data_IF_489649381998
#
_entry.id   IF_489649381998
#
_cell.length_a   1.000
_cell.length_b   1.000
_cell.length_c   1.000
_cell.angle_alpha   90.00
_cell.angle_beta   90.00
_cell.angle_gamma   90.00
#
_symmetry.space_group_name_H-M   'P 1'
#
loop_
_entity.id
_entity.type
_entity.pdbx_description
1 polymer ?
#
# COMPACT_ATOMS: atom_id res chain seq x y z
N UNK A 1 13.60 -15.55 10.68
CA UNK A 1 15.02 -14.62 10.27
C UNK A 1 14.88 -13.63 9.68
N UNK A 2 15.25 -12.08 10.43
CA UNK A 2 15.17 -10.84 10.00
C UNK A 2 16.12 -10.73 8.59
N UNK A 3 15.09 -10.60 7.47
CA UNK A 3 15.82 -10.41 6.36
C UNK A 3 16.71 -8.68 5.34
N UNK A 4 15.77 -7.50 6.26
CA UNK A 4 16.17 -6.10 6.25
C UNK A 4 17.35 -6.19 7.41
N UNK A 5 18.45 -5.50 6.90
CA UNK A 5 19.27 -5.16 7.92
C UNK A 5 19.45 -3.51 7.31
N UNK A 6 20.12 -2.71 8.28
CA UNK A 6 20.60 -0.96 8.05
C UNK A 6 20.95 -0.86 6.33
N UNK A 7 21.32 -1.60 5.75
CA UNK A 7 22.29 -1.40 4.94
C UNK A 7 21.28 -1.88 3.51
N UNK A 8 20.37 -3.21 3.99
CA UNK A 8 19.73 -3.04 2.41
C UNK A 8 18.00 -2.03 3.02
N UNK A 9 17.98 -2.01 3.76
CA UNK A 9 17.06 -0.85 3.88
C UNK A 9 17.72 0.88 3.28
N UNK A 10 18.60 1.16 3.52
CA UNK A 10 19.53 2.22 2.54
C UNK A 10 19.54 1.51 1.13
N UNK A 11 19.68 0.48 0.92
CA UNK A 11 19.87 0.15 -0.37
C UNK A 11 18.53 0.13 -1.34
N UNK A 12 17.52 0.00 -0.74
CA UNK A 12 16.00 -0.26 -1.29
C UNK A 12 15.76 1.50 -1.19
N UNK A 13 15.93 2.48 -0.57
CA UNK A 13 15.78 3.85 -0.70
C UNK A 13 16.59 4.48 -1.34
N UNK A 14 17.67 4.35 -1.51
CA UNK A 14 18.39 5.07 -2.76
C UNK A 14 19.59 4.24 -4.26
N UNK A 15 18.84 2.97 -4.29
CA UNK A 15 19.75 2.70 -5.24
C UNK A 15 19.06 2.27 -6.25
N UNK A 16 17.51 2.74 -6.19
CA UNK A 16 17.01 2.94 -7.29
C UNK A 16 15.97 4.15 -7.25
N UNK A 17 16.74 5.07 -8.34
CA UNK A 17 16.78 6.33 -8.81
C UNK A 17 15.50 6.86 -9.19
N UNK A 18 14.88 6.14 -9.59
CA UNK A 18 13.42 6.29 -10.27
C UNK A 18 12.05 6.09 -9.05
N UNK A 19 12.47 5.51 -8.25
CA UNK A 19 11.78 5.43 -6.77
C UNK A 19 11.56 5.65 -5.88
N UNK A 20 12.45 7.24 -5.89
CA UNK A 20 12.71 7.80 -4.74
C UNK A 20 11.49 8.14 -3.59
N UNK A 21 10.49 8.68 -4.23
CA UNK A 21 9.10 8.58 -3.45
C UNK A 21 8.57 7.50 -3.41
N UNK A 22 8.64 6.38 -3.72
CA UNK A 22 7.70 5.19 -4.11
C UNK A 22 8.26 3.70 -3.22
N UNK A 23 9.66 3.83 -3.07
CA UNK A 23 10.36 2.49 -3.07
C UNK A 23 9.98 2.02 -1.57
N UNK A 24 9.10 2.70 -0.73
CA UNK A 24 8.57 2.19 0.39
C UNK A 24 7.10 1.18 -0.32
N UNK A 25 6.50 1.72 -1.25
CA UNK A 25 5.33 1.15 -1.02
C UNK A 25 5.65 -0.02 -2.00
N UNK A 26 6.40 -0.09 -3.23
CA UNK A 26 7.26 -1.46 -4.15
C UNK A 26 7.48 -2.42 -3.04
N UNK A 27 8.47 -2.29 -2.04
CA UNK A 27 9.01 -2.91 -0.80
C UNK A 27 7.67 -3.49 -0.09
N UNK A 28 7.14 -3.03 0.35
CA UNK A 28 5.61 -3.28 1.09
C UNK A 28 4.64 -3.98 -0.01
N UNK A 29 4.60 -3.69 -0.72
CA UNK A 29 3.51 -4.71 -1.85
C UNK A 29 4.53 -5.93 -1.70
N UNK A 30 5.86 -5.97 -1.83
CA UNK A 30 6.50 -7.03 -2.41
C UNK A 30 6.49 -8.32 -0.98
N UNK A 31 6.85 -7.57 0.12
CA UNK A 31 6.85 -7.85 1.61
C UNK A 31 5.55 -8.75 2.02
N UNK A 32 4.78 -8.10 1.30
CA UNK A 32 3.26 -8.52 2.26
C UNK A 32 2.88 -10.00 1.10
N UNK A 33 3.60 -9.80 -0.44
CA UNK A 33 2.99 -10.82 -1.59
C UNK A 33 3.74 -12.13 -1.00
N UNK A 34 4.96 -11.81 -0.20
CA UNK A 34 5.93 -12.97 0.07
C UNK A 34 5.68 -13.56 1.26
N UNK A 35 5.22 -13.13 1.66
CA UNK A 35 4.70 -13.22 3.12
C UNK A 35 5.75 -13.35 4.45
N UNK A 36 6.23 -11.93 4.32
CA UNK A 36 7.27 -11.57 4.98
C UNK A 36 7.00 -10.02 5.89
N UNK A 37 5.47 -10.07 6.91
CA UNK A 37 4.92 -9.10 7.18
C UNK A 37 5.27 -8.33 8.64
N UNK A 38 6.42 -9.05 8.77
CA UNK A 38 7.57 -8.88 9.76
C UNK A 38 8.33 -7.99 9.69
N UNK A 39 8.85 -7.56 8.32
CA UNK A 39 9.43 -6.60 7.82
C UNK A 39 8.78 -5.40 7.60
N UNK A 40 7.62 -5.06 7.46
CA UNK A 40 7.16 -3.86 7.20
C UNK A 40 7.43 -2.48 8.51
N UNK A 41 7.66 -3.15 9.22
CA UNK A 41 7.64 -1.98 10.71
C UNK A 41 9.13 -1.26 10.27
N UNK A 42 10.05 -2.08 9.89
CA UNK A 42 11.23 -1.09 9.44
C UNK A 42 11.62 -0.57 8.58
N UNK A 43 10.68 -0.90 7.41
CA UNK A 43 10.57 -0.38 6.18
C UNK A 43 9.73 0.92 6.53
N UNK A 44 8.69 1.48 7.26
CA UNK A 44 7.86 2.29 7.56
C UNK A 44 7.97 3.87 8.50
N UNK A 45 9.60 2.60 9.40
CA UNK A 45 9.98 3.69 10.41
C UNK A 45 11.12 4.32 9.72
N UNK A 46 11.64 3.38 8.54
CA UNK A 46 12.71 4.28 7.91
C UNK A 46 12.09 5.20 7.24
N UNK A 47 11.00 4.59 6.23
CA UNK A 47 10.84 5.55 5.62
C UNK A 47 9.83 6.73 6.11
N UNK A 48 9.77 6.62 7.61
CA UNK A 48 9.00 8.14 8.21
C UNK A 48 10.35 9.32 8.66
N UNK A 49 11.19 8.53 8.51
CA UNK A 49 12.14 9.45 9.18
C UNK A 49 13.21 9.91 7.06
N UNK A 50 13.42 9.14 6.52
CA UNK A 50 13.81 9.39 5.53
C UNK A 50 13.29 10.17 4.37
N UNK A 51 11.99 9.54 4.11
CA UNK A 51 11.09 11.05 3.13
C UNK A 51 10.94 12.37 3.72
N UNK A 52 11.59 12.46 5.01
CA UNK A 52 11.90 14.13 5.39
C UNK A 52 12.91 14.70 4.91
N UNK A 53 13.72 13.81 4.48
CA UNK A 53 14.89 14.20 3.77
C UNK A 53 15.25 14.33 2.40
N UNK A 54 15.86 15.62 1.87
CA UNK A 54 15.75 16.02 0.75
C UNK A 54 16.45 14.91 -1.12
N UNK A 55 16.09 15.00 -1.78
CA UNK A 55 16.31 14.20 -2.89
C UNK A 55 17.81 14.20 -2.93
N UNK A 56 18.60 12.94 -3.28
CA UNK A 56 20.12 13.25 -3.71
C UNK A 56 20.31 14.17 -5.01
N UNK A 57 21.10 15.07 -4.84
CA UNK A 57 21.16 15.99 -5.65
C UNK A 57 21.65 15.20 -7.05
N UNK A 58 21.23 16.18 -8.21
CA UNK A 58 22.16 15.28 -9.43
C UNK A 58 23.40 15.48 -9.76
N UNK A 59 23.54 16.42 -9.15
CA UNK A 59 25.45 17.18 -9.26
C UNK A 59 26.02 17.09 -7.88
N UNK A 60 25.99 16.74 -7.04
CA UNK A 60 26.13 16.17 -5.89
C UNK A 60 26.39 14.90 -5.40
N UNK A 61 27.09 14.24 -4.57
CA UNK A 61 27.34 12.76 -3.95
C UNK A 61 27.00 11.23 -5.04
N UNK A 62 27.40 11.33 -5.58
CA UNK A 62 27.62 9.93 -6.59
C UNK A 62 26.64 8.73 -5.22
N UNK A 63 25.47 8.24 -5.87
CA UNK A 63 24.70 7.11 -5.81
C UNK A 63 25.50 6.46 -4.76
N UNK A 64 26.26 5.76 -4.64
CA UNK A 64 27.31 4.82 -4.60
C UNK A 64 27.73 5.48 -2.94
N UNK A 65 27.64 6.42 -2.58
CA UNK A 65 28.21 7.05 -1.44
C UNK A 65 27.22 7.10 -0.46
N UNK A 66 25.96 7.40 -1.08
CA UNK A 66 24.72 7.13 -0.07
C UNK A 66 24.80 5.78 0.66
N UNK A 67 24.70 4.66 -0.68
CA UNK A 67 24.54 3.54 0.03
C UNK A 67 25.56 2.68 1.17
N UNK A 68 26.58 3.48 1.36
CA UNK A 68 27.62 3.17 1.98
C UNK A 68 27.70 4.28 2.87
N UNK A 69 26.89 5.57 3.37
CA UNK A 69 26.76 6.42 4.00
C UNK A 69 27.19 6.06 5.70
N UNK A 70 27.57 5.93 6.87
CA UNK A 70 27.85 5.78 7.82
C UNK A 70 26.62 6.24 8.83
N UNK A 71 26.24 7.72 8.59
CA UNK A 71 25.12 8.06 9.06
C UNK A 71 23.31 7.62 8.59
N UNK A 72 23.53 7.52 6.86
CA UNK A 72 22.32 7.09 6.70
C UNK A 72 21.92 5.46 7.26
N UNK A 73 23.10 4.60 7.20
CA UNK A 73 22.67 3.02 7.83
C UNK A 73 22.69 3.15 9.26
N UNK A 74 23.17 3.85 9.87
CA UNK A 74 23.04 4.23 11.59
C UNK A 74 21.23 4.86 11.56
N UNK A 75 21.31 5.62 10.83
CA UNK A 75 19.77 6.26 10.88
C UNK A 75 18.12 5.04 10.38
N UNK A 76 19.03 4.33 9.87
CA UNK A 76 18.12 3.02 9.20
C UNK A 76 18.27 2.12 10.54
N UNK A 77 19.43 1.63 10.80
CA UNK A 77 19.74 0.94 12.22
C UNK A 77 18.91 1.13 13.52
N UNK A 78 18.43 2.81 13.62
CA UNK A 78 17.46 3.24 14.63
C UNK A 78 16.52 3.53 13.99
N UNK A 79 15.95 3.17 12.90
CA UNK A 79 14.77 2.63 12.60
C UNK A 79 14.06 1.66 12.92
N UNK A 80 15.25 0.83 12.93
CA UNK A 80 14.89 -0.82 13.36
C UNK A 80 15.04 -1.15 14.25
N UNK A 81 15.49 -0.62 14.64
CA UNK A 81 15.59 -0.63 16.88
C UNK A 81 14.14 0.11 16.91
N UNK A 82 13.90 0.98 16.43
CA UNK A 82 12.45 2.37 16.96
C UNK A 82 11.08 1.28 17.13
N UNK A 83 11.43 0.46 15.73
CA UNK A 83 10.12 -0.70 15.10
C UNK A 83 10.12 -1.88 15.93
N UNK A 84 11.09 -2.21 16.48
CA UNK A 84 10.89 -3.23 17.53
C UNK A 84 10.66 -2.67 19.31
N UNK A 85 11.16 -1.35 19.63
CA UNK A 85 10.62 -0.78 20.57
C UNK A 85 9.03 -0.71 20.78
N UNK A 86 8.35 -0.17 19.44
CA UNK A 86 7.20 0.09 19.53
C UNK A 86 6.47 -1.26 19.55
N UNK A 87 7.01 -2.13 19.00
CA UNK A 87 5.84 -3.56 19.04
C UNK A 87 5.86 -4.12 20.88
N UNK A 88 7.17 -3.43 21.26
CA UNK A 88 7.24 -3.61 22.79
C UNK A 88 6.24 -2.92 23.64
N UNK A 89 6.30 -1.99 23.24
CA UNK A 89 5.47 -0.33 23.82
C UNK A 89 3.89 -0.97 23.49
N UNK A 90 3.77 -1.33 22.69
CA UNK A 90 2.15 -1.53 22.28
C UNK A 90 2.12 -2.79 23.01
N UNK A 91 2.99 -3.66 22.67
CA UNK A 91 1.99 -4.62 23.75
C UNK A 91 2.08 -4.02 25.48
N UNK A 92 2.21 -3.79 25.98
CA UNK A 92 1.98 -3.24 27.39
C UNK A 92 0.88 -2.14 27.18
N UNK A 93 0.17 -1.67 25.86
CA UNK A 93 -0.59 -0.81 25.82
C UNK A 93 -0.28 0.77 25.82
N UNK A 94 1.04 0.52 25.95
CA UNK A 94 1.19 1.95 26.01
C UNK A 94 1.24 3.18 24.85
N UNK A 95 1.04 4.47 24.95
CA UNK A 95 0.96 5.20 23.86
C UNK A 95 2.25 5.16 22.95
N UNK A 96 2.46 5.24 21.73
CA UNK A 96 3.54 5.15 20.90
C UNK A 96 3.79 6.42 20.75
N UNK A 97 4.57 6.78 20.74
CA UNK A 97 5.26 8.14 20.37
C UNK A 97 5.62 8.23 18.89
N UNK A 98 6.37 9.76 18.31
CA UNK A 98 6.72 10.04 17.31
C UNK A 98 7.66 9.50 16.45
N UNK A 99 7.92 8.98 15.69
CA UNK A 99 9.16 8.78 15.09
C UNK A 99 9.96 9.98 13.54
N UNK A 100 10.37 10.89 14.70
CA UNK A 100 11.30 12.15 14.29
C UNK A 100 12.87 11.23 13.34
N UNK A 101 13.44 12.18 13.05
CA UNK A 101 14.97 11.81 12.70
C UNK A 101 15.47 12.62 14.00
N UNK A 102 16.40 11.87 15.31
CA UNK A 102 17.24 12.38 16.09
C UNK A 102 17.95 13.87 15.96
N UNK A 103 18.00 14.86 16.81
CA UNK A 103 18.82 15.85 16.91
C UNK A 103 20.15 15.69 16.45
N UNK A 104 20.80 14.36 16.87
CA UNK A 104 22.41 14.10 16.89
C UNK A 104 22.79 14.01 15.47
N UNK A 105 21.78 14.04 14.36
CA UNK A 105 21.78 13.70 13.06
C UNK A 105 21.64 14.93 12.25
N UNK A 106 21.60 16.04 12.70
CA UNK A 106 20.86 17.49 12.31
C UNK A 106 22.41 18.07 11.60
N UNK A 107 23.45 17.51 11.70
CA UNK A 107 24.21 18.16 11.38
C UNK A 107 25.46 16.81 10.61
N UNK A 108 24.65 15.62 10.14
CA UNK A 108 25.59 14.49 10.04
C UNK A 108 25.34 14.05 8.92
N UNK A 109 23.74 14.42 8.92
CA UNK A 109 23.25 13.55 7.47
C UNK A 109 23.99 13.59 6.26
N UNK A 110 23.87 13.16 5.16
CA UNK A 110 24.72 13.62 3.58
C UNK A 110 23.44 14.16 2.58
N UNK A 111 22.26 14.35 3.40
CA UNK A 111 21.01 14.87 3.11
C UNK A 111 20.16 16.39 3.99
N UNK A 112 19.94 17.33 3.04
CA UNK A 112 19.48 18.20 3.75
C UNK A 112 17.79 17.62 4.17
N UNK A 113 17.29 18.57 5.21
CA UNK A 113 16.07 18.19 5.42
C UNK A 113 14.87 19.40 4.60
N UNK A 114 13.97 18.64 4.43
CA UNK A 114 12.78 19.21 3.47
C UNK A 114 11.67 20.10 3.88
N UNK A 115 11.90 20.09 5.56
CA UNK A 115 10.85 20.72 6.33
C UNK A 115 11.26 21.18 7.58
N UNK A 116 10.94 22.12 8.23
CA UNK A 116 11.34 23.20 9.03
C UNK A 116 10.37 23.43 9.72
N UNK A 117 9.23 22.48 9.81
CA UNK A 117 7.96 23.17 10.38
C UNK A 117 7.39 21.85 11.38
N UNK A 118 7.42 21.45 12.44
CA UNK A 118 6.56 20.56 13.06
C UNK A 118 5.29 19.76 12.37
N UNK A 119 4.86 21.11 11.98
CA UNK A 119 3.37 20.60 10.93
C UNK A 119 3.28 20.12 9.89
N UNK A 120 4.39 20.35 9.20
CA UNK A 120 4.26 19.75 7.53
C UNK A 120 5.34 18.37 8.01
N UNK A 121 6.24 18.22 9.06
CA UNK A 121 6.40 17.18 9.26
C UNK A 121 5.55 16.25 9.91
N UNK A 122 4.07 16.31 10.33
CA UNK A 122 3.30 15.75 10.67
C UNK A 122 2.58 15.17 9.60
N UNK A 123 2.27 16.50 9.14
CA UNK A 123 1.08 16.17 7.48
C UNK A 123 1.91 15.18 6.20
N UNK A 124 3.34 15.37 6.23
CA UNK A 124 3.90 14.31 5.45
C UNK A 124 4.01 13.11 6.14
N UNK A 125 4.01 12.78 7.13
CA UNK A 125 4.08 11.58 7.89
C UNK A 125 2.85 10.76 7.98
N UNK A 126 2.11 11.26 8.15
CA UNK A 126 0.27 11.46 8.18
C UNK A 126 -0.10 10.32 6.43
N UNK A 127 0.10 11.12 5.54
CA UNK A 127 0.19 11.13 4.20
C UNK A 127 0.53 9.75 3.93
N UNK A 128 2.23 9.40 4.32
CA UNK A 128 3.11 8.54 4.27
C UNK A 128 2.30 7.29 4.66
N UNK A 129 1.93 6.95 6.05
CA UNK A 129 1.24 6.25 7.07
C UNK A 129 0.02 5.86 6.03
N UNK A 130 -1.40 6.42 5.68
CA UNK A 130 -2.12 6.25 4.91
C UNK A 130 -1.96 5.66 3.97
N UNK A 131 -0.61 5.96 3.01
CA UNK A 131 -0.30 5.36 1.64
C UNK A 131 0.37 3.73 2.06
N UNK A 132 1.06 4.19 3.17
CA UNK A 132 1.46 2.36 3.88
C UNK A 132 -0.03 1.39 3.65
N UNK A 133 -0.66 2.34 4.13
CA UNK A 133 -2.23 1.49 4.40
C UNK A 133 -3.19 0.78 3.28
N UNK A 134 -2.63 2.13 2.62
CA UNK A 134 -3.64 1.74 1.26
C UNK A 134 -3.04 0.84 0.19
N UNK A 135 -1.41 0.46 0.13
CA UNK A 135 -0.37 -0.43 -0.55
C UNK A 135 -0.91 -1.58 -0.13
N UNK A 136 -1.03 -1.72 1.04
CA UNK A 136 -1.45 -3.39 2.00
C UNK A 136 -2.86 -3.39 1.17
N UNK A 137 -3.92 -3.08 1.57
CA UNK A 137 -4.68 -3.03 1.34
C UNK A 137 -5.53 -3.46 -0.44
N UNK A 138 -4.38 -2.79 -0.85
CA UNK A 138 -4.45 -3.18 -2.87
C UNK A 138 -3.81 -4.31 -2.63
N UNK A 139 -3.02 -4.63 -2.19
CA UNK A 139 -2.52 -5.78 -2.51
C UNK A 139 -3.12 -6.81 -2.23
N UNK A 140 -4.36 -7.11 -1.66
CA UNK A 140 -4.93 -8.19 -1.46
C UNK A 140 -5.80 -8.93 -3.00
N UNK A 141 -5.60 -7.83 -4.05
CA UNK A 141 -6.10 -8.16 -5.16
C UNK A 141 -5.37 -9.55 -5.90
N UNK A 142 -4.22 -9.37 -5.05
CA UNK A 142 -3.14 -9.94 -6.11
C UNK A 142 -2.47 -11.43 -4.72
N UNK A 143 -2.78 -10.89 -3.43
CA UNK A 143 -2.17 -12.23 -2.62
C UNK A 143 -2.83 -12.48 -1.58
N UNK A 144 -4.55 -12.31 -1.54
CA UNK A 144 -5.43 -12.49 -0.69
C UNK A 144 -5.76 -11.92 0.72
N UNK A 145 -6.60 -12.02 1.32
CA UNK A 145 -6.98 -11.05 2.48
C UNK A 145 -5.95 -11.29 3.33
N UNK A 146 -5.81 -12.82 4.12
CA UNK A 146 -4.72 -13.02 4.90
C UNK A 146 -3.44 -12.64 5.13
N UNK A 147 -2.79 -12.48 3.79
CA UNK A 147 -1.13 -11.61 3.90
C UNK A 147 -1.64 -10.50 4.55
N UNK A 148 -2.34 -9.63 3.49
CA UNK A 148 -2.83 -8.04 4.11
C UNK A 148 -3.44 -7.74 5.53
N UNK A 149 -3.89 -9.00 6.01
CA UNK A 149 -4.64 -8.59 7.46
C UNK A 149 -3.70 -8.36 8.28
N UNK A 150 -2.32 -9.46 7.83
CA UNK A 150 -1.45 -10.02 9.17
C UNK A 150 -0.32 -8.70 8.39
N UNK A 151 -0.14 -8.12 7.72
CA UNK A 151 0.69 -6.64 7.40
C UNK A 151 0.28 -5.61 8.17
N UNK A 152 -1.42 -5.58 8.17
CA UNK A 152 -2.32 -4.43 8.48
C UNK A 152 -2.00 -4.62 10.03
N UNK A 153 -2.23 -5.29 10.32
CA UNK A 153 -2.17 -5.94 12.15
C UNK A 153 -1.02 -5.42 12.84
N UNK A 154 -0.03 -5.86 12.25
CA UNK A 154 1.72 -5.61 12.49
C UNK A 154 1.87 -4.43 11.86
N UNK A 155 2.02 -3.52 11.47
CA UNK A 155 1.71 -1.81 10.68
C UNK A 155 1.13 -1.06 11.89
N UNK A 156 -0.11 -1.92 12.35
CA UNK A 156 -1.12 -1.13 13.48
C UNK A 156 0.00 -0.88 14.67
N UNK A 157 0.61 -2.47 15.21
CA UNK A 157 1.70 -2.22 16.53
C UNK A 157 2.78 -1.14 16.56
N UNK A 158 2.39 -0.39 15.48
CA UNK A 158 4.57 0.10 14.83
C UNK A 158 3.80 1.90 14.70
N UNK A 159 2.70 1.78 14.39
CA UNK A 159 1.78 3.02 14.09
C UNK A 159 2.05 3.85 15.13
N UNK A 160 2.97 5.29 14.98
CA UNK A 160 2.69 6.52 16.42
C UNK A 160 1.26 6.73 16.54
N UNK A 161 1.05 7.17 17.74
CA UNK A 161 -0.91 7.16 18.95
C UNK A 161 -1.19 8.57 17.86
N UNK A 162 -0.34 9.40 17.18
CA UNK A 162 -1.18 10.36 15.82
C UNK A 162 -1.45 10.59 15.11
N UNK A 163 -0.41 8.86 14.60
CA UNK A 163 -0.99 8.95 13.25
C UNK A 163 -1.51 7.74 12.89
N UNK A 164 -2.42 7.20 14.02
CA UNK A 164 -3.33 6.06 13.47
C UNK A 164 -4.51 6.42 12.68
N UNK A 165 -5.07 5.54 12.15
CA UNK A 165 -6.36 5.64 11.46
C UNK A 165 -7.85 6.44 11.98
N UNK A 166 -8.70 7.16 11.25
CA UNK A 166 -9.52 7.46 11.67
C UNK A 166 -10.58 6.46 11.85
N UNK A 167 -11.92 6.80 12.76
CA UNK A 167 -12.86 5.84 13.04
C UNK A 167 -13.47 5.77 11.51
N UNK A 168 -13.51 6.36 10.94
CA UNK A 168 -14.07 6.03 9.44
C UNK A 168 -13.42 5.70 8.34
N UNK A 169 -14.09 5.07 7.42
CA UNK A 169 -13.05 4.28 5.94
C UNK A 169 -12.49 5.76 5.33
N UNK A 170 -11.39 5.90 4.92
CA UNK A 170 -10.90 6.57 3.66
C UNK A 170 -12.09 6.67 2.31
N UNK A 171 -11.99 5.93 1.85
CA UNK A 171 -12.99 5.11 0.74
C UNK A 171 -14.18 5.55 1.08
N UNK A 172 -15.25 6.13 0.70
CA UNK A 172 -17.24 6.38 0.42
C UNK A 172 -17.09 4.91 0.72
N UNK A 173 -17.85 4.78 1.39
CA UNK A 173 -18.96 3.51 1.86
C UNK A 173 -20.11 3.39 1.16
N UNK A 174 -20.49 2.12 0.07
CA UNK A 174 -21.31 2.30 -0.84
C UNK A 174 -22.67 1.75 0.12
N UNK A 175 -22.60 0.94 1.29
CA UNK A 175 -23.39 0.41 2.11
C UNK A 175 -23.00 1.64 3.52
N UNK A 176 -24.40 2.08 3.98
CA UNK A 176 -24.31 2.62 5.55
C UNK A 176 -25.14 1.60 6.47
N UNK A 177 -24.92 0.47 6.90
CA UNK A 177 -25.46 -0.50 7.95
C UNK A 177 -25.68 0.74 9.20
N UNK A 178 -26.77 0.26 9.53
CA UNK A 178 -27.58 0.90 10.99
C UNK A 178 -28.17 2.69 10.66
N UNK A 179 -28.18 3.04 9.09
CA UNK A 179 -28.57 3.97 8.81
C UNK A 179 -29.93 4.15 8.39
N UNK A 180 -31.20 4.26 9.45
CA UNK A 180 -32.23 4.33 9.33
C UNK A 180 -33.00 5.49 9.40
N UNK A 181 -33.88 5.79 8.58
CA UNK A 181 -34.75 7.11 8.35
C UNK A 181 -35.08 7.13 9.80
N UNK A 182 -35.37 8.36 10.87
CA UNK A 182 -35.94 8.35 11.91
C UNK A 182 -37.45 7.85 11.96
N UNK A 183 -38.00 7.84 10.76
CA UNK A 183 -39.50 7.91 10.60
C UNK A 183 -39.99 6.36 10.31
N UNK A 184 -38.77 5.70 10.20
CA UNK A 184 -39.05 4.08 10.04
C UNK A 184 -39.13 3.53 11.48
N UNK A 185 -38.59 4.32 12.69
CA UNK A 185 -38.40 3.48 13.95
C UNK A 185 -40.26 3.09 14.60
N UNK A 186 -40.39 1.33 14.88
CA UNK A 186 -42.19 1.51 14.94
C UNK A 186 -41.54 1.47 16.76
N UNK A 187 -40.58 1.00 17.45
CA UNK A 187 -40.61 1.12 19.08
C UNK A 187 -39.19 1.20 19.73
N UNK A 188 -38.91 2.02 20.52
CA UNK A 188 -37.75 1.90 21.51
C UNK A 188 -37.96 1.07 23.00
N UNK A 189 -37.44 -0.11 23.48
CA UNK A 189 -37.61 -0.52 24.27
C UNK A 189 -36.05 -0.83 25.27
N UNK A 190 -36.17 -1.45 26.12
CA UNK A 190 -34.81 -1.62 26.82
C UNK A 190 -34.32 -2.81 25.89
N UNK A 191 -34.27 -3.69 25.24
CA UNK A 191 -34.16 -4.30 24.09
C UNK A 191 -33.60 -3.67 22.74
N UNK A 192 -33.75 -2.39 22.63
CA UNK A 192 -32.99 -1.64 21.63
C UNK A 192 -34.61 -0.88 20.44
N UNK A 193 -34.05 -0.28 19.45
CA UNK A 193 -34.69 0.46 18.53
C UNK A 193 -35.04 -0.82 17.57
N UNK A 194 -36.43 -0.52 17.11
CA UNK A 194 -37.04 -1.64 16.30
C UNK A 194 -37.57 -0.75 15.16
N UNK A 195 -37.45 -1.16 13.87
CA UNK A 195 -37.65 -0.89 12.46
C UNK A 195 -38.78 -1.17 11.66
N UNK A 196 -39.56 -0.13 10.28
CA UNK A 196 -40.29 -1.18 9.43
C UNK A 196 -39.35 -2.09 8.69
N UNK A 197 -40.38 -3.05 8.74
CA UNK A 197 -40.40 -4.81 8.40
C UNK A 197 -39.24 -4.85 7.36
N UNK A 198 -38.77 -3.92 6.71
CA UNK A 198 -37.68 -4.31 5.01
C UNK A 198 -36.48 -4.01 5.32
N UNK A 199 -36.05 -4.29 6.53
CA UNK A 199 -34.37 -4.10 6.50
C UNK A 199 -33.81 -5.71 7.11
N UNK A 200 -32.64 -6.36 6.48
CA UNK A 200 -32.60 -7.38 7.22
C UNK A 200 -31.05 -7.06 7.83
N UNK A 201 -30.77 -7.70 8.80
CA UNK A 201 -29.57 -7.74 10.13
C UNK A 201 -28.52 -8.25 9.59
N UNK A 202 -27.75 -7.41 9.98
CA UNK A 202 -26.39 -8.10 9.40
C UNK A 202 -25.24 -7.62 10.64
N UNK A 203 -24.11 -8.24 10.88
CA UNK A 203 -23.16 -8.21 11.52
C UNK A 203 -22.57 -6.86 11.89
N UNK A 204 -22.79 -6.11 10.63
CA UNK A 204 -22.50 -4.09 10.69
C UNK A 204 -23.57 -3.40 11.48
N UNK A 205 -25.12 -4.34 11.64
CA UNK A 205 -26.12 -3.60 12.15
C UNK A 205 -27.06 -3.67 11.05
N UNK A 206 -28.55 -3.24 10.64
CA UNK A 206 -29.59 -3.53 10.10
C UNK A 206 -29.32 -2.83 8.70
N UNK A 207 -29.21 -3.43 7.62
CA UNK A 207 -29.36 -2.93 6.22
C UNK A 207 -30.89 -2.55 5.21
N UNK A 208 -31.33 -2.02 4.76
CA UNK A 208 -32.14 -1.78 3.64
C UNK A 208 -31.92 -0.90 2.64
N UNK A 209 -32.86 -0.85 1.75
CA UNK A 209 -32.52 0.28 0.46
C UNK A 209 -31.76 1.29 0.80
N UNK A 210 -32.34 2.12 2.28
CA UNK A 210 -32.19 3.93 2.55
C UNK A 210 -30.65 3.28 2.74
N UNK A 211 -30.07 2.53 2.93
CA UNK A 211 -28.72 2.08 4.06
C UNK A 211 -27.88 2.05 2.68
N UNK A 212 -28.21 2.05 1.38
CA UNK A 212 -27.66 2.05 -0.36
C UNK A 212 -26.99 3.22 -0.97
N UNK A 213 -25.64 3.67 -0.97
CA UNK A 213 -25.41 4.79 -1.58
C UNK A 213 -25.40 4.72 -2.43
N UNK A 214 -26.81 4.86 -3.88
CA UNK A 214 -26.23 4.73 -5.30
C UNK A 214 -25.50 5.39 -6.17
N UNK A 215 -25.82 6.42 -5.62
CA UNK A 215 -24.24 7.72 -6.43
C UNK A 215 -23.48 7.56 -6.26
N UNK A 216 -22.55 6.87 -4.78
CA UNK A 216 -21.26 6.19 -4.72
C UNK A 216 -21.52 4.78 -5.67
N UNK A 217 -22.21 3.96 -5.92
CA UNK A 217 -21.95 2.71 -6.87
C UNK A 217 -21.58 3.11 -7.99
N UNK A 218 -22.44 3.90 -8.67
CA UNK A 218 -22.50 4.57 -10.01
C UNK A 218 -20.75 5.28 -10.35
N UNK A 219 -20.46 6.11 -9.33
CA UNK A 219 -19.39 6.86 -9.70
C UNK A 219 -17.97 5.81 -9.52
N UNK A 220 -18.14 4.41 -8.55
CA UNK A 220 -17.19 3.25 -8.18
C UNK A 220 -16.98 2.58 -9.70
N UNK A 221 -18.27 2.38 -10.23
CA UNK A 221 -18.30 1.37 -11.50
C UNK A 221 -17.58 2.20 -12.36
N UNK A 222 -18.56 3.41 -12.77
CA UNK A 222 -17.60 4.41 -14.05
C UNK A 222 -15.87 4.61 -13.64
N UNK A 223 -15.85 4.92 -12.48
CA UNK A 223 -14.03 4.93 -12.24
C UNK A 223 -13.32 4.25 -12.33
N UNK A 224 -13.74 2.88 -12.33
CA UNK A 224 -13.60 1.05 -12.36
C UNK A 224 -13.18 1.25 -13.87
N UNK A 225 -14.31 1.26 -14.45
CA UNK A 225 -14.17 0.98 -15.88
C UNK A 225 -13.14 2.09 -16.78
N UNK A 226 -13.05 3.31 -16.17
CA UNK A 226 -11.84 4.42 -16.65
C UNK A 226 -10.64 3.69 -16.21
N UNK A 227 -10.55 3.06 -14.96
CA UNK A 227 -8.95 2.35 -14.87
C UNK A 227 -8.80 1.26 -15.85
N UNK A 228 -9.70 0.37 -15.51
CA UNK A 228 -9.76 -0.67 -16.54
C UNK A 228 -9.18 -0.15 -18.19
N UNK A 229 -9.89 0.19 -18.27
CA UNK A 229 -9.58 0.92 -20.02
C UNK A 229 -8.14 1.75 -20.10
N UNK A 230 -7.59 2.20 -19.13
CA UNK A 230 -6.34 2.61 -18.96
C UNK A 230 -5.45 1.54 -19.16
N UNK A 231 -5.75 0.46 -17.79
CA UNK A 231 -4.52 -0.82 -17.61
C UNK A 231 -4.74 -1.48 -18.87
N UNK A 232 -5.56 -1.70 -19.61
CA UNK A 232 -5.54 -2.53 -21.01
C UNK A 232 -5.89 -2.24 -22.75
N UNK A 233 -6.80 -1.43 -22.50
CA UNK A 233 -6.29 -0.73 -23.62
C UNK A 233 -6.87 -1.09 -24.66
N UNK A 234 -6.43 -1.26 -25.80
CA UNK A 234 -6.84 -2.11 -26.60
C UNK A 234 -7.18 -3.33 -26.85
N UNK A 235 -6.59 -4.31 -25.43
CA UNK A 235 -7.06 -5.66 -25.21
C UNK A 235 -7.98 -5.92 -24.30
N UNK A 236 -8.18 -5.13 -23.76
CA UNK A 236 -9.40 -4.65 -22.53
C UNK A 236 -10.76 -5.79 -22.82
N UNK A 237 -11.51 -5.65 -24.29
CA UNK A 237 -12.66 -6.87 -24.38
C UNK A 237 -12.19 -8.02 -24.52
N UNK A 238 -10.96 -7.81 -24.78
CA UNK A 238 -10.27 -9.76 -25.23
C UNK A 238 -10.44 -10.31 -23.44
N UNK A 239 -9.40 -9.45 -22.52
CA UNK A 239 -9.29 -9.83 -21.23
C UNK A 239 -10.27 -9.84 -20.58
N UNK A 240 -11.21 -8.85 -20.84
CA UNK A 240 -12.47 -8.97 -20.15
C UNK A 240 -13.56 -10.43 -20.21
N UNK A 241 -13.55 -10.82 -22.03
CA UNK A 241 -14.18 -12.28 -22.47
C UNK A 241 -13.54 -13.17 -21.97
N UNK A 242 -11.87 -13.23 -21.73
CA UNK A 242 -11.45 -14.56 -21.62
C UNK A 242 -11.97 -15.00 -19.96
N UNK A 243 -12.04 -13.99 -19.02
CA UNK A 243 -12.28 -14.45 -17.74
C UNK A 243 -14.21 -14.60 -17.77
N UNK A 244 -14.89 -13.66 -18.81
CA UNK A 244 -16.29 -14.16 -18.34
C UNK A 244 -16.76 -15.51 -18.78
N UNK A 245 -16.04 -15.82 -19.71
CA UNK A 245 -16.10 -16.76 -20.49
C UNK A 245 -15.53 -18.75 -20.05
N UNK A 246 -14.62 -18.35 -18.91
CA UNK A 246 -14.00 -18.97 -18.22
C UNK A 246 -15.05 -19.29 -16.94
N UNK A 247 -15.58 -18.42 -16.43
CA UNK A 247 -16.67 -18.36 -15.39
C UNK A 247 -17.26 -16.66 -15.56
N UNK A 248 -18.88 -16.77 -15.42
CA UNK A 248 -19.07 -15.29 -15.28
C UNK A 248 -18.91 -14.46 -13.79
N UNK A 249 -18.76 -15.50 -12.65
CA UNK A 249 -18.27 -15.07 -11.35
C UNK A 249 -16.66 -14.19 -11.61
N UNK A 250 -16.10 -14.58 -12.06
CA UNK A 250 -14.70 -14.05 -12.28
C UNK A 250 -14.54 -13.15 -12.42
N UNK A 251 -15.46 -12.71 -14.05
CA UNK A 251 -15.44 -11.00 -14.32
C UNK A 251 -16.07 -10.57 -13.24
N UNK A 252 -16.94 -10.87 -13.23
CA UNK A 252 -18.16 -10.12 -12.35
C UNK A 252 -17.58 -9.27 -10.58
N UNK A 253 -16.67 -10.58 -10.09
CA UNK A 253 -16.05 -10.45 -8.97
C UNK A 253 -14.54 -9.34 -9.18
N UNK A 254 -13.86 -9.53 -10.12
CA UNK A 254 -12.89 -8.72 -10.69
C UNK A 254 -12.88 -7.26 -10.58
N UNK A 255 -14.44 -7.28 -11.30
CA UNK A 255 -14.76 -6.06 -11.56
C UNK A 255 -15.31 -5.07 -10.83
N UNK A 256 -16.26 -5.61 -10.04
CA UNK A 256 -17.19 -4.89 -9.27
C UNK A 256 -16.34 -4.86 -7.58
N UNK A 257 -15.57 -5.57 -7.21
CA UNK A 257 -14.90 -6.02 -6.18
C UNK A 257 -13.46 -5.50 -6.64
N UNK A 258 -12.89 -5.51 -7.09
CA UNK A 258 -11.18 -5.46 -7.27
C UNK A 258 -10.94 -4.29 -8.16
N UNK A 259 -11.38 -3.80 -9.45
CA UNK A 259 -11.30 -2.84 -10.60
C UNK A 259 -11.89 -1.92 -9.89
N UNK A 260 -13.39 -1.99 -9.63
CA UNK A 260 -14.04 -0.48 -9.41
C UNK A 260 -13.77 0.14 -7.64
N UNK A 261 -13.96 -1.05 -6.50
CA UNK A 261 -14.01 -0.23 -5.51
C UNK A 261 -12.44 0.32 -5.29
N UNK A 262 -11.43 -0.93 -5.19
CA UNK A 262 -10.27 -0.99 -4.66
C UNK A 262 -9.00 -0.31 -6.00
N UNK A 263 -8.63 -0.82 -6.77
CA UNK A 263 -7.77 -0.19 -7.59
C UNK A 263 -8.12 1.14 -8.08
N UNK A 264 -9.35 1.26 -8.72
CA UNK A 264 -9.86 2.49 -9.36
C UNK A 264 -9.31 3.51 -8.32
N UNK A 265 -9.57 3.60 -7.23
CA UNK A 265 -9.72 4.71 -6.33
C UNK A 265 -8.01 4.93 -5.65
N UNK A 266 -7.81 6.37 -6.46
CA UNK A 266 -6.70 6.59 -6.40
C UNK A 266 -6.16 8.01 -5.99
N UNK A 267 -7.50 8.32 -4.15
CA UNK A 267 -7.01 9.15 -3.71
C UNK A 267 -5.78 9.36 -2.63
N UNK A 268 -5.30 8.31 -2.15
CA UNK A 268 -4.00 8.33 -1.11
C UNK A 268 -2.87 7.46 -2.37
N UNK A 269 -2.81 6.72 -2.88
CA UNK A 269 -1.97 6.28 -4.18
C UNK A 269 -2.59 6.89 -5.08
N UNK A 270 -1.65 7.20 -5.91
CA UNK A 270 -2.23 7.74 -7.62
C UNK A 270 -2.45 6.27 -8.40
N UNK A 271 -2.55 6.04 -9.65
CA UNK A 271 -3.28 6.03 -10.44
C UNK A 271 -1.78 4.84 -11.36
N UNK A 272 -0.71 5.59 -11.17
CA UNK A 272 0.39 5.47 -11.61
C UNK A 272 1.32 4.09 -10.31
N UNK A 273 1.43 4.79 -9.04
CA UNK A 273 1.72 3.73 -8.03
C UNK A 273 0.92 2.56 -7.92
N UNK A 274 -0.50 2.40 -7.88
CA UNK A 274 -1.37 1.23 -7.90
C UNK A 274 -0.10 0.52 -9.02
N UNK A 275 -0.51 0.86 -9.89
CA UNK A 275 0.05 0.01 -11.00
C UNK A 275 1.40 0.05 -11.07
N UNK A 276 2.27 0.35 -10.37
CA UNK A 276 3.73 -0.11 -9.62
C UNK A 276 3.60 -1.16 -8.68
N UNK A 277 2.92 -0.43 -7.87
CA UNK A 277 2.89 -1.56 -6.89
C UNK A 277 1.58 -3.16 -6.99
N UNK A 278 1.20 -3.01 -7.75
CA UNK A 278 0.47 -4.51 -8.70
C UNK A 278 1.65 -5.02 -9.68
N UNK A 279 2.54 -4.56 -10.17
CA UNK A 279 3.40 -5.12 -11.01
C UNK A 279 4.67 -5.42 -9.39
N UNK A 280 4.86 -4.92 -8.59
CA UNK A 280 5.49 -5.40 -7.14
C UNK A 280 4.73 -6.87 -6.69
N UNK A 281 3.62 -6.60 -6.68
CA UNK A 281 2.77 -8.19 -6.43
C UNK A 281 2.72 -9.34 -7.46
N UNK A 282 2.67 -8.98 -8.30
CA UNK A 282 3.44 -10.34 -9.56
C UNK A 282 4.38 -10.85 -9.97
N UNK A 283 5.44 -10.02 -9.66
CA UNK A 283 6.90 -10.68 -10.19
C UNK A 283 7.05 -11.96 -9.28
N UNK A 284 6.81 -12.21 -7.64
CA UNK A 284 7.43 -12.93 -7.18
C UNK A 284 6.47 -13.89 -6.99
N UNK A 285 4.81 -13.57 -7.91
CA UNK A 285 3.87 -14.97 -7.74
C UNK A 285 4.52 -15.89 -9.03
N UNK A 286 5.37 -15.28 -10.40
CA UNK A 286 5.22 -16.42 -11.66
C UNK A 286 4.06 -15.64 -12.25
N UNK A 287 3.60 -14.96 -12.87
CA UNK A 287 2.66 -15.38 -13.05
C UNK A 287 2.13 -14.25 -14.31
N UNK A 288 3.49 -14.18 -15.28
CA UNK A 288 3.29 -13.96 -16.45
C UNK A 288 2.77 -13.30 -17.44
N UNK A 289 1.15 -14.05 -17.58
CA UNK A 289 0.33 -13.26 -18.56
C UNK A 289 -0.55 -12.14 -17.95
N UNK A 290 -0.27 -12.29 -16.94
CA UNK A 290 -0.91 -11.24 -15.81
C UNK A 290 0.08 -9.45 -16.23
N UNK A 291 1.28 -10.13 -15.56
CA UNK A 291 2.56 -9.32 -15.59
C UNK A 291 2.38 -8.61 -17.00
N UNK A 292 2.71 -9.19 -17.84
CA UNK A 292 2.66 -8.25 -19.46
C UNK A 292 1.49 -7.22 -19.48
N UNK A 293 0.46 -7.69 -19.05
CA UNK A 293 -0.77 -6.69 -19.17
C UNK A 293 -0.93 -5.34 -18.27
N UNK A 294 -0.13 -5.93 -17.08
CA UNK A 294 0.21 -4.52 -15.66
C UNK A 294 1.55 -3.86 -15.74
N UNK A 295 2.31 -4.15 -16.57
CA UNK A 295 3.63 -3.63 -17.16
C UNK A 295 2.49 -2.22 -18.64
N UNK A 296 2.30 -2.93 -18.90
CA UNK A 296 1.96 -1.73 -20.17
C UNK A 296 0.39 -0.92 -19.68
N UNK A 297 -0.28 -1.25 -19.03
CA UNK A 297 -1.41 -0.59 -17.85
C UNK A 297 -0.41 0.34 -17.14
N UNK A 298 0.85 -0.08 -16.26
CA UNK A 298 1.45 1.01 -15.55
C UNK A 298 2.33 2.10 -16.78
N UNK A 299 2.46 2.06 -18.00
CA UNK A 299 2.99 3.08 -18.73
C UNK A 299 1.97 3.92 -19.41
N UNK A 300 0.67 2.99 -19.65
CA UNK A 300 -0.45 3.77 -19.92
C UNK A 300 -0.90 5.18 -18.67
N UNK A 301 -0.71 4.50 -17.39
CA UNK A 301 -0.88 5.19 -15.84
C UNK A 301 0.23 6.32 -15.67
N UNK A 302 1.45 6.75 -17.08
CA UNK A 302 2.24 7.29 -16.36
C UNK A 302 3.56 6.90 -16.12
N UNK A 303 4.05 5.53 -15.89
CA UNK A 303 5.15 4.85 -15.78
C UNK A 303 6.03 5.09 -16.51
N UNK A 304 7.00 5.28 -16.57
CA UNK A 304 8.18 5.13 -17.15
C UNK A 304 8.80 3.63 -17.64
N UNK A 305 9.26 3.57 -18.59
CA UNK A 305 10.36 2.02 -18.35
C UNK A 305 11.32 1.99 -17.23
N UNK A 306 11.92 3.12 -17.14
CA UNK A 306 13.38 3.13 -16.17
C UNK A 306 12.68 2.93 -14.61
N UNK A 307 11.27 3.29 -13.97
CA UNK A 307 10.59 2.93 -13.04
C UNK A 307 10.29 1.53 -13.00
N UNK A 308 9.58 0.66 -14.05
CA UNK A 308 9.65 -0.56 -14.36
C UNK A 308 10.35 -1.46 -13.60
N UNK A 309 12.41 -1.20 -14.71
CA UNK A 309 13.04 -1.62 -14.69
C UNK A 309 13.65 -1.19 -13.04
N UNK A 310 13.76 -0.51 -12.32
CA UNK A 310 13.81 -0.36 -10.71
C UNK A 310 12.60 -1.30 -10.07
N UNK A 311 11.58 -1.04 -10.47
CA UNK A 311 10.84 -1.72 -9.54
C UNK A 311 11.37 -3.40 -9.62
N UNK A 312 11.51 -3.92 -10.66
CA UNK A 312 11.27 -5.30 -11.49
C UNK A 312 12.84 -5.72 -10.18
N UNK A 313 13.97 -4.63 -10.56
CA UNK A 313 15.50 -4.76 -9.55
C UNK A 313 15.07 -5.12 -8.17
N UNK A 314 14.18 -3.78 -7.79
CA UNK A 314 13.88 -3.82 -6.24
C UNK A 314 13.53 -5.17 -5.66
N UNK A 315 12.43 -5.48 -6.02
CA UNK A 315 11.07 -6.77 -6.28
C UNK A 315 12.47 -8.11 -5.87
N UNK A 316 13.51 -8.29 -7.34
CA UNK A 316 14.15 -9.14 -7.01
C UNK A 316 15.17 -8.86 -5.78
N UNK A 317 15.56 -7.90 -5.65
CA UNK A 317 16.41 -7.94 -4.14
C UNK A 317 15.66 -8.40 -3.01
N UNK A 318 14.48 -8.05 -2.94
CA UNK A 318 13.50 -8.50 -1.49
C UNK A 318 12.99 -10.38 -2.02
N UNK A 319 13.10 -10.48 -3.30
CA UNK A 319 12.69 -11.74 -3.70
C UNK A 319 13.94 -12.95 -3.06
N UNK A 320 15.38 -12.17 -3.41
CA UNK A 320 16.82 -13.08 -2.91
C UNK A 320 16.96 -13.22 -1.42
N UNK A 321 16.37 -11.89 -0.83
CA UNK A 321 16.66 -11.78 0.65
C UNK A 321 15.65 -12.62 1.13
N UNK A 322 14.40 -12.54 1.13
CA UNK A 322 13.11 -13.30 1.65
C UNK A 322 13.74 -15.02 1.49
N UNK A 323 14.49 -15.53 0.34
CA UNK A 323 14.49 -16.96 -0.39
C UNK A 323 12.87 -16.98 -0.47
N UNK A 324 12.85 -18.41 -1.13
CA UNK A 324 12.23 -19.15 -1.49
C UNK A 324 11.14 -18.83 -2.17
N UNK A 325 11.04 -17.89 -3.39
CA UNK A 325 10.86 -17.25 -4.49
C UNK A 325 11.14 -18.33 -5.85
N UNK A 326 10.70 -18.80 -6.44
CA UNK A 326 11.08 -19.22 -7.79
C UNK A 326 10.75 -19.26 -8.92
N UNK A 327 11.19 -18.51 -10.08
CA UNK A 327 10.30 -18.55 -11.09
C UNK A 327 10.76 -19.77 -12.31
N UNK A 328 9.82 -19.98 -12.59
CA UNK A 328 9.79 -21.47 -13.63
C UNK A 328 11.21 -21.20 -14.70
N UNK A 329 12.03 -20.05 -15.58
CA UNK A 329 12.64 -20.15 -16.08
C UNK A 329 13.55 -18.48 -16.18
N UNK A 330 13.94 -18.75 -14.38
CA UNK A 330 14.85 -17.73 -13.70
C UNK A 330 14.64 -16.67 -13.73
N UNK A 331 15.16 -15.74 -13.18
CA UNK A 331 14.71 -14.33 -13.49
C UNK A 331 14.79 -13.59 -14.84
N UNK A 332 15.32 -14.32 -15.66
CA UNK A 332 15.67 -13.59 -17.33
C UNK A 332 13.84 -14.44 -17.80
N UNK A 333 13.64 -14.81 -17.01
CA UNK A 333 11.79 -15.60 -17.44
C UNK A 333 11.09 -14.85 -17.13
N UNK A 334 11.20 -13.98 -16.37
CA UNK A 334 10.17 -12.77 -15.98
C UNK A 334 9.48 -12.10 -17.08
N UNK A 335 8.45 -11.36 -17.40
CA UNK A 335 8.14 -10.56 -18.42
C UNK A 335 8.71 -9.24 -17.55
N UNK A 336 9.29 -8.35 -19.27
CA UNK A 336 9.59 -7.23 -19.36
C UNK A 336 9.11 -6.45 -20.25
N UNK A 337 8.97 -4.81 -20.38
CA UNK A 337 8.54 -4.29 -21.84
C UNK A 337 9.65 -3.96 -22.55
#
# INVERSE_FOLDING_TARGET
MSILTAERLVSLAYKYPHLKATWYLIATACLTVVNQPQEIPKVYHFALRQQLLEDPSPTGTSSSSLLTDYHLIRLAQDSINSAKKYQDLSAVGVNLPDVLIPHGYYEELPLAFKFSKNEDIHHMQDELTSRFREVILKSIALSGLPKAINALMILKTVTPSNLKPGVYPERPCIVRPGYMPSASIISEDACGTSFEDNSEDTINGPVSEASINRQQIVQDLARGSSFWQKVYGKISARVKNQMATAYPDLWEFAYLHVYAPLLSFTKIISAKETSLCVVACLIPQDVNPQLKGHLKGAVNNGATKEELEDVRNLVFSICDWSGGVKWKNGKEGVAKL
#
